data_IF_451384198544
#
_entry.id   IF_451384198544
#
_cell.length_a   1.000
_cell.length_b   1.000
_cell.length_c   1.000
_cell.angle_alpha   90.00
_cell.angle_beta   90.00
_cell.angle_gamma   90.00
#
_symmetry.space_group_name_H-M   'P 1'
#
loop_
_entity.id
_entity.type
_entity.pdbx_description
1 polymer ?
#
# COMPACT_ATOMS: atom_id res chain seq x y z
N UNK A 1 -4.85 -6.22 10.83
CA UNK A 1 -3.96 -4.76 11.15
C UNK A 1 -4.75 -3.60 10.81
N UNK A 2 -4.48 -2.51 11.37
CA UNK A 2 -5.95 -1.64 11.41
C UNK A 2 -5.40 -0.09 10.45
N UNK A 3 -6.06 0.33 9.70
CA UNK A 3 -5.75 1.09 8.70
C UNK A 3 -4.63 2.16 8.97
N UNK A 4 -4.52 3.09 10.40
CA UNK A 4 -4.10 4.16 11.05
C UNK A 4 -2.57 3.64 11.11
N UNK A 5 -2.47 1.90 11.30
CA UNK A 5 -1.11 1.12 11.49
C UNK A 5 -0.56 1.12 10.07
N UNK A 6 -1.07 1.03 9.34
CA UNK A 6 -0.77 0.65 7.72
C UNK A 6 0.00 1.76 7.49
N UNK A 7 -1.25 2.85 7.98
CA UNK A 7 -0.25 4.17 7.02
C UNK A 7 1.20 4.87 8.12
N UNK A 8 0.98 4.49 9.11
CA UNK A 8 2.19 4.82 9.74
C UNK A 8 3.14 3.39 9.27
N UNK A 9 3.12 2.63 9.30
CA UNK A 9 4.52 1.66 8.36
C UNK A 9 4.84 2.26 6.76
N UNK A 10 3.81 2.91 5.92
CA UNK A 10 4.06 3.66 4.84
C UNK A 10 4.64 4.85 5.30
N UNK A 11 4.33 5.65 5.85
CA UNK A 11 5.25 7.10 6.37
C UNK A 11 7.00 6.39 7.08
N UNK A 12 6.75 5.53 7.92
CA UNK A 12 8.05 5.09 8.26
C UNK A 12 8.66 4.65 6.97
N UNK A 13 8.39 3.96 6.21
CA UNK A 13 9.18 3.52 5.33
C UNK A 13 9.51 4.41 4.04
N UNK A 14 8.66 5.14 4.24
CA UNK A 14 9.50 6.62 3.23
C UNK A 14 10.02 7.38 3.79
N UNK A 15 10.16 7.45 5.18
CA UNK A 15 11.09 8.40 5.98
C UNK A 15 12.62 7.75 5.95
N UNK A 16 12.19 6.32 6.27
CA UNK A 16 13.54 5.12 6.55
C UNK A 16 14.32 5.53 5.23
N UNK A 17 13.65 4.77 3.87
CA UNK A 17 14.24 4.46 2.66
C UNK A 17 14.07 5.55 1.63
N UNK A 18 12.96 6.66 2.16
CA UNK A 18 13.13 7.52 0.40
C UNK A 18 12.79 7.00 -0.84
N UNK A 19 13.30 7.22 -1.91
CA UNK A 19 13.35 6.55 -3.12
C UNK A 19 12.90 5.41 -3.01
N UNK A 20 13.94 4.99 -2.22
CA UNK A 20 13.70 3.29 -2.49
C UNK A 20 12.78 2.40 -1.49
N UNK A 21 11.54 3.27 -1.02
CA UNK A 21 11.01 2.59 -0.49
C UNK A 21 9.70 1.66 -1.06
N UNK A 22 10.07 1.71 -2.14
CA UNK A 22 9.00 0.69 -3.05
C UNK A 22 8.81 -0.46 -2.77
N UNK A 23 10.08 -1.24 -2.07
CA UNK A 23 9.67 -2.85 -1.52
C UNK A 23 8.90 -2.77 -0.31
N UNK A 24 10.02 -2.11 0.64
CA UNK A 24 8.58 -1.99 1.83
C UNK A 24 7.27 -1.71 2.14
N UNK A 25 7.20 -0.59 0.62
CA UNK A 25 5.41 -0.03 0.48
C UNK A 25 5.04 -1.56 -0.37
N UNK A 26 5.42 -2.05 -1.22
CA UNK A 26 5.10 -2.99 -1.64
C UNK A 26 4.21 -4.12 -0.35
N UNK A 27 5.32 -4.54 0.51
CA UNK A 27 4.91 -5.69 1.33
C UNK A 27 3.65 -4.94 2.04
N UNK A 28 3.97 -3.59 2.90
CA UNK A 28 2.69 -3.40 3.86
C UNK A 28 1.08 -3.03 2.54
N UNK A 29 1.32 -2.66 1.36
CA UNK A 29 0.22 -3.03 0.82
C UNK A 29 -0.49 -4.38 0.76
N UNK A 30 0.45 -5.05 0.25
CA UNK A 30 0.12 -6.79 0.02
C UNK A 30 -0.70 -7.18 1.92
N UNK A 31 0.07 -6.43 2.35
CA UNK A 31 -0.65 -7.14 4.08
C UNK A 31 -2.01 -6.26 4.00
N UNK A 32 -2.23 -5.23 3.88
CA UNK A 32 -3.49 -4.45 4.06
C UNK A 32 -4.15 -5.05 3.13
N UNK A 33 -4.57 -5.52 2.11
CA UNK A 33 -5.10 -6.15 1.17
C UNK A 33 -5.41 -7.01 1.73
N UNK A 34 -4.35 -8.05 2.00
CA UNK A 34 -5.04 -9.24 2.97
C UNK A 34 -5.86 -9.34 4.05
N UNK A 35 -5.23 -8.22 4.78
CA UNK A 35 -6.30 -8.03 6.37
C UNK A 35 -7.38 -7.28 6.12
N UNK A 36 -7.38 -6.13 5.17
CA UNK A 36 -8.48 -5.39 5.05
C UNK A 36 -9.22 -5.06 3.41
N UNK A 37 -8.82 -5.80 2.80
CA UNK A 37 -9.30 -5.96 1.66
C UNK A 37 -8.39 -4.76 0.63
N UNK A 38 -9.10 -4.72 -0.71
CA UNK A 38 -8.06 -4.24 -1.89
C UNK A 38 -8.99 -2.82 -1.66
N UNK A 39 -10.28 -2.59 -0.92
CA UNK A 39 -10.54 -1.11 -0.64
C UNK A 39 -9.40 -0.81 -0.29
N UNK A 40 -9.32 -0.80 0.87
CA UNK A 40 -8.37 -0.58 2.23
C UNK A 40 -6.77 0.21 1.42
N UNK A 41 -6.15 -0.94 0.58
CA UNK A 41 -5.12 -0.91 -0.28
C UNK A 41 -4.81 0.25 -1.12
N UNK A 42 -6.74 0.52 -1.85
CA UNK A 42 -6.37 1.25 -2.54
C UNK A 42 -6.47 3.09 -2.08
N UNK A 43 -6.91 2.90 -1.14
CA UNK A 43 -6.94 3.94 -0.19
C UNK A 43 -5.89 4.73 -0.16
N UNK A 44 -5.08 3.93 0.37
CA UNK A 44 -3.11 3.98 0.90
C UNK A 44 -2.84 4.59 -0.57
N UNK A 45 -2.52 3.35 -1.43
CA UNK A 45 -1.85 3.76 -2.49
C UNK A 45 -2.27 5.43 -3.06
N UNK A 46 -3.74 5.64 -3.19
CA UNK A 46 -4.16 7.25 -3.68
C UNK A 46 -3.91 7.96 -2.57
N UNK A 47 -3.33 7.72 -1.13
CA UNK A 47 -3.29 8.93 -0.05
C UNK A 47 -2.01 9.38 -0.28
N UNK A 48 -1.65 8.69 -0.81
CA UNK A 48 0.11 8.56 -0.73
C UNK A 48 0.83 8.75 -1.94
N UNK A 49 -0.19 8.31 -3.13
CA UNK A 49 0.46 8.72 -4.84
C UNK A 49 1.16 7.49 -4.93
N UNK A 50 0.98 6.31 -4.42
CA UNK A 50 2.13 5.04 -4.69
C UNK A 50 2.56 5.12 -6.17
N UNK A 51 1.29 4.87 -6.85
CA UNK A 51 0.90 4.90 -8.55
C UNK A 51 2.29 5.37 -8.91
N UNK A 52 2.34 6.21 -8.67
CA UNK A 52 2.92 7.45 -9.55
C UNK A 52 4.78 7.38 -9.06
N UNK A 53 4.51 7.72 -7.69
CA UNK A 53 6.10 7.69 -6.88
C UNK A 53 6.86 6.85 -6.66
N UNK A 54 5.60 5.45 -6.42
CA UNK A 54 6.59 3.80 -6.25
C UNK A 54 5.91 2.94 -7.03
N UNK A 55 5.44 3.59 -8.39
CA UNK A 55 4.86 2.43 -8.91
C UNK A 55 3.86 1.17 -8.49
N UNK A 56 3.24 1.03 -8.03
CA UNK A 56 2.66 0.16 -6.59
C UNK A 56 1.65 0.17 -7.69
N UNK A 57 0.80 -1.03 -8.08
CA UNK A 57 -0.30 -1.04 -8.83
C UNK A 57 -1.62 -0.91 -8.23
N UNK A 58 -2.85 -0.51 -8.60
CA UNK A 58 -4.24 -0.37 -8.02
C UNK A 58 -3.91 -1.46 -8.03
N UNK A 59 -4.89 -2.20 -6.66
CA UNK A 59 -4.91 -3.32 -5.79
C UNK A 59 -6.29 -3.71 -6.73
N UNK A 60 -6.25 -4.80 -7.45
CA UNK A 60 -7.69 -5.65 -7.87
C UNK A 60 -8.66 -6.18 -6.86
N UNK A 61 -10.04 -6.65 -6.82
CA UNK A 61 -10.72 -7.07 -5.75
C UNK A 61 -10.98 -8.70 -6.55
N UNK A 62 -11.34 -9.38 -5.35
CA UNK A 62 -10.80 -10.69 -5.45
C UNK A 62 -11.23 -11.79 -6.67
N UNK A 63 -12.86 -11.51 -6.63
CA UNK A 63 -13.76 -11.72 -7.16
C UNK A 63 -13.89 -11.01 -9.04
N UNK A 64 -12.89 -10.44 -9.75
CA UNK A 64 -12.90 -9.35 -10.31
C UNK A 64 -11.37 -9.87 -11.21
N UNK A 65 -10.68 -10.93 -10.85
CA UNK A 65 -9.53 -11.62 -11.49
C UNK A 65 -10.04 -12.79 -11.92
N UNK A 66 -11.07 -13.32 -12.11
CA UNK A 66 -11.26 -14.57 -13.03
C UNK A 66 -10.72 -13.94 -14.62
#
# INVERSE_FOLDING_TARGET
MKPEEARQRIESAIAQYGQHAGMAIELVINEVRSDLGAEAANELIDEFDLELSYNTPPQESDYSSS
#
